data_IF_783396702646
#
_entry.id   IF_783396702646
#
_cell.length_a   1.000
_cell.length_b   1.000
_cell.length_c   1.000
_cell.angle_alpha   90.00
_cell.angle_beta   90.00
_cell.angle_gamma   90.00
#
_symmetry.space_group_name_H-M   'P 1'
#
loop_
_entity.id
_entity.type
_entity.pdbx_description
1 polymer ?
#
# COMPACT_ATOMS: atom_id res chain seq x y z
N UNK A 1 -29.29 23.92 -11.09
CA UNK A 1 -28.98 22.35 -11.11
C UNK A 1 -28.50 21.72 -9.78
N UNK A 2 -29.69 21.03 -9.70
CA UNK A 2 -29.33 20.36 -8.11
C UNK A 2 -28.39 19.57 -7.98
N UNK A 3 -27.72 19.97 -7.00
CA UNK A 3 -26.42 18.53 -6.40
C UNK A 3 -26.57 17.47 -6.32
N UNK A 4 -27.73 17.10 -6.29
CA UNK A 4 -28.66 15.58 -5.83
C UNK A 4 -28.26 14.79 -7.37
N UNK A 5 -28.77 15.93 -8.51
CA UNK A 5 -28.57 14.96 -9.53
C UNK A 5 -26.82 14.61 -10.41
N UNK A 6 -26.33 15.47 -9.83
CA UNK A 6 -24.54 15.46 -10.35
C UNK A 6 -24.32 13.92 -9.43
N UNK A 7 -24.41 13.92 -8.28
CA UNK A 7 -24.53 12.73 -7.62
C UNK A 7 -24.47 11.29 -8.44
N UNK A 8 -26.44 11.62 -8.48
CA UNK A 8 -26.61 10.89 -9.22
C UNK A 8 -26.08 10.43 -10.58
N UNK A 9 -25.87 10.95 -11.26
CA UNK A 9 -25.11 10.91 -13.00
C UNK A 9 -24.09 10.48 -12.74
N UNK A 10 -23.00 10.60 -11.74
CA UNK A 10 -21.73 10.07 -11.24
C UNK A 10 -21.53 8.81 -10.78
N UNK A 11 -22.65 8.48 -9.85
CA UNK A 11 -23.02 6.96 -9.48
C UNK A 11 -22.97 6.21 -10.66
N UNK A 12 -23.73 6.30 -11.86
CA UNK A 12 -24.40 5.94 -12.31
C UNK A 12 -23.18 5.87 -13.87
N UNK A 13 -22.56 6.67 -14.09
CA UNK A 13 -21.17 6.48 -14.51
C UNK A 13 -20.10 5.73 -13.92
N UNK A 14 -19.73 5.70 -12.22
CA UNK A 14 -18.82 5.22 -12.39
C UNK A 14 -18.98 3.11 -11.88
N UNK A 15 -20.34 2.92 -12.05
CA UNK A 15 -20.94 1.70 -12.09
C UNK A 15 -20.73 1.08 -13.55
N UNK A 16 -21.07 2.12 -14.60
CA UNK A 16 -21.97 1.37 -15.65
C UNK A 16 -20.46 1.89 -16.83
N UNK A 17 -19.74 2.42 -16.40
CA UNK A 17 -18.69 3.21 -17.30
C UNK A 17 -17.13 2.78 -16.63
N UNK A 18 -17.40 2.20 -15.81
CA UNK A 18 -15.67 1.57 -14.92
C UNK A 18 -16.11 0.29 -15.24
N UNK A 19 -14.64 -0.35 -15.34
CA UNK A 19 -14.89 -2.09 -15.07
C UNK A 19 -14.34 -2.01 -13.95
N UNK A 20 -15.55 -2.80 -12.87
CA UNK A 20 -15.10 -3.15 -11.52
C UNK A 20 -14.51 -4.81 -11.66
N UNK A 21 -13.36 -4.80 -11.29
CA UNK A 21 -12.82 -5.89 -11.16
C UNK A 21 -13.59 -7.02 -10.54
N UNK A 22 -13.83 -8.45 -10.74
CA UNK A 22 -14.86 -9.12 -9.57
C UNK A 22 -14.33 -9.54 -8.73
N UNK A 23 -15.07 -9.48 -7.85
CA UNK A 23 -14.62 -10.15 -6.16
C UNK A 23 -13.61 -11.00 -6.49
N UNK A 24 -13.40 -11.88 -6.42
CA UNK A 24 -12.29 -12.91 -6.40
C UNK A 24 -11.11 -11.85 -7.24
N UNK A 25 -11.02 -11.13 -7.98
CA UNK A 25 -9.91 -10.00 -8.81
C UNK A 25 -9.33 -9.27 -7.50
N UNK A 26 -10.52 -8.58 -7.26
CA UNK A 26 -10.13 -7.62 -5.85
C UNK A 26 -9.40 -8.56 -4.85
N UNK A 27 -9.76 -9.73 -4.72
CA UNK A 27 -9.41 -10.24 -3.44
C UNK A 27 -8.42 -11.12 -3.90
N UNK A 28 -7.54 -11.29 -5.12
CA UNK A 28 -5.87 -11.53 -5.34
C UNK A 28 -5.27 -10.32 -5.63
N UNK A 29 -5.61 -9.27 -5.86
CA UNK A 29 -5.03 -8.14 -6.02
C UNK A 29 -4.98 -7.54 -4.60
N UNK A 30 -5.84 -7.78 -3.43
CA UNK A 30 -5.58 -7.35 -2.07
C UNK A 30 -4.64 -8.04 -1.33
N UNK A 31 -4.68 -9.51 -1.71
CA UNK A 31 -3.43 -10.60 -1.01
C UNK A 31 -2.08 -10.56 -1.80
N UNK A 32 -1.96 -9.96 -2.88
CA UNK A 32 -0.97 -9.92 -3.65
C UNK A 32 0.10 -8.54 -2.79
N UNK A 33 -1.00 -7.61 -2.99
CA UNK A 33 -0.58 -6.30 -2.29
C UNK A 33 0.13 -6.47 -0.53
N UNK A 34 -0.53 -7.46 -0.02
CA UNK A 34 -0.63 -7.69 1.79
C UNK A 34 0.69 -8.45 1.46
N UNK A 35 1.02 -9.48 0.61
CA UNK A 35 2.48 -10.14 0.68
C UNK A 35 3.27 -9.16 0.31
N UNK A 36 3.48 -8.23 -0.73
CA UNK A 36 4.16 -7.51 -0.96
C UNK A 36 4.49 -6.51 0.09
N UNK A 37 3.52 -6.11 1.13
CA UNK A 37 4.06 -5.03 2.00
C UNK A 37 4.88 -5.74 3.44
N UNK A 38 4.35 -7.09 3.45
CA UNK A 38 5.14 -7.76 4.49
C UNK A 38 6.58 -8.34 3.68
N UNK A 39 7.13 -7.95 2.60
CA UNK A 39 8.30 -8.37 2.31
C UNK A 39 8.74 -7.27 2.47
N UNK A 40 8.14 -5.45 2.70
CA UNK A 40 8.65 -4.37 2.40
C UNK A 40 9.17 -4.18 3.77
N UNK A 41 8.15 -4.72 4.61
CA UNK A 41 8.59 -4.82 5.61
C UNK A 41 9.62 -5.40 6.51
N UNK A 42 10.51 -6.68 6.26
CA UNK A 42 11.09 -7.42 6.31
C UNK A 42 12.41 -6.96 5.46
N UNK A 43 12.62 -5.61 4.87
CA UNK A 43 13.60 -5.42 4.36
C UNK A 43 13.52 -4.26 5.27
N UNK A 44 13.21 -3.60 5.23
CA UNK A 44 12.73 -2.11 6.42
C UNK A 44 13.90 -2.90 7.73
N UNK A 45 12.84 -3.68 8.41
CA UNK A 45 13.49 -4.08 9.83
C UNK A 45 14.78 -4.80 9.42
N UNK A 46 15.22 -5.31 8.46
CA UNK A 46 16.79 -6.12 8.02
C UNK A 46 17.92 -4.31 7.78
N UNK A 47 17.34 -3.07 7.57
CA UNK A 47 18.25 -2.04 6.84
C UNK A 47 17.72 -1.45 8.18
N UNK A 48 16.94 -1.28 9.33
CA UNK A 48 17.42 -0.57 11.25
C UNK A 48 18.12 -1.60 11.93
N UNK A 49 18.23 -2.69 11.53
CA UNK A 49 18.88 -3.76 12.34
C UNK A 49 20.53 -3.65 12.12
N UNK A 50 20.72 -3.31 10.59
CA UNK A 50 22.14 -3.11 9.59
C UNK A 50 22.50 -1.78 10.44
N UNK A 51 21.88 -0.70 9.98
CA UNK A 51 22.26 0.84 10.64
C UNK A 51 22.55 0.94 12.40
N UNK A 52 21.59 0.43 12.83
CA UNK A 52 21.72 0.33 14.02
C UNK A 52 23.10 -0.38 15.17
N UNK A 53 23.57 -1.51 13.73
CA UNK A 53 25.03 -2.41 14.41
C UNK A 53 25.86 -1.72 14.02
N UNK A 54 25.61 -0.58 12.66
CA UNK A 54 26.94 -0.21 12.05
C UNK A 54 27.08 1.21 12.87
N UNK A 55 26.02 1.84 13.20
CA UNK A 55 26.67 3.15 14.08
C UNK A 55 27.22 3.04 15.43
N UNK A 56 26.67 1.46 16.14
CA UNK A 56 27.30 1.21 17.52
C UNK A 56 28.90 1.06 17.44
N UNK A 57 29.07 0.34 16.34
CA UNK A 57 30.31 0.19 15.95
C UNK A 57 31.24 1.49 15.40
N UNK A 58 30.52 2.37 15.22
CA UNK A 58 31.62 3.65 14.84
C UNK A 58 31.33 4.61 15.98
N UNK A 59 30.53 4.68 16.62
CA UNK A 59 30.25 4.92 17.68
C UNK A 59 31.49 4.37 18.86
N UNK A 60 31.60 3.23 19.12
CA UNK A 60 32.57 2.51 19.86
C UNK A 60 34.41 2.33 19.44
N UNK A 61 34.29 2.87 18.04
CA UNK A 61 35.35 3.03 17.33
C UNK A 61 36.06 4.58 17.72
N UNK A 62 35.42 5.71 17.61
CA UNK A 62 35.35 7.05 17.81
C UNK A 62 35.40 7.56 19.37
N UNK A 63 34.69 6.49 19.99
CA UNK A 63 34.48 7.24 21.26
C UNK A 63 35.01 5.88 21.98
#
# INVERSE_FOLDING_TARGET
>A
MNIKGYFQDTFTELVHKVTWPTWNDLQNSAVLVMVTSLIFALIVAGMDLAFSNIMEFVYSLLY
#
